data_IF_953583961365
#
_entry.id   IF_953583961365
#
_cell.length_a   1.000
_cell.length_b   1.000
_cell.length_c   1.000
_cell.angle_alpha   90.00
_cell.angle_beta   90.00
_cell.angle_gamma   90.00
#
_symmetry.space_group_name_H-M   'P 1'
#
loop_
_entity.id
_entity.type
_entity.pdbx_description
1 polymer ?
#
# COMPACT_ATOMS: atom_id res chain seq x y z
N UNK A 1 -7.68 -57.33 -31.32
CA UNK A 1 -8.56 -56.39 -30.60
C UNK A 1 -7.54 -55.31 -30.01
N UNK A 2 -7.20 -54.11 -30.06
CA UNK A 2 -7.88 -52.69 -29.61
C UNK A 2 -8.47 -52.66 -28.51
N UNK A 3 -7.81 -51.11 -28.14
CA UNK A 3 -7.46 -51.27 -27.27
C UNK A 3 -8.33 -50.34 -25.96
N UNK A 4 -8.36 -50.18 -24.94
CA UNK A 4 -9.28 -48.77 -24.39
C UNK A 4 -7.81 -48.08 -23.43
N UNK A 5 -8.06 -46.67 -23.91
CA UNK A 5 -7.19 -46.10 -23.19
C UNK A 5 -7.59 -45.54 -21.76
N UNK A 6 -6.93 -45.40 -20.55
CA UNK A 6 -6.97 -44.91 -19.38
C UNK A 6 -7.49 -43.80 -19.30
N UNK A 7 -8.67 -43.28 -18.83
CA UNK A 7 -9.13 -42.14 -18.37
C UNK A 7 -8.30 -41.11 -17.88
N UNK A 8 -7.11 -40.16 -18.36
CA UNK A 8 -6.09 -39.36 -17.86
C UNK A 8 -7.02 -38.32 -17.23
N UNK A 9 -7.57 -37.88 -16.12
CA UNK A 9 -8.55 -37.31 -15.40
C UNK A 9 -7.55 -35.77 -15.25
N UNK A 10 -7.57 -34.71 -16.17
CA UNK A 10 -7.22 -34.16 -16.46
C UNK A 10 -7.35 -32.99 -15.28
N UNK A 11 -6.93 -32.95 -14.29
CA UNK A 11 -6.95 -32.11 -13.13
C UNK A 11 -7.02 -30.60 -13.59
N UNK A 12 -8.00 -30.14 -14.01
CA UNK A 12 -8.34 -28.67 -14.10
C UNK A 12 -7.38 -28.12 -13.08
N UNK A 13 -6.35 -26.98 -13.66
CA UNK A 13 -6.03 -25.82 -13.30
C UNK A 13 -6.48 -24.52 -12.18
N UNK A 14 -7.65 -25.02 -12.45
CA UNK A 14 -8.82 -23.94 -11.84
C UNK A 14 -9.03 -24.12 -10.60
N UNK A 15 -8.59 -24.97 -9.73
CA UNK A 15 -8.65 -25.42 -8.09
C UNK A 15 -7.29 -25.10 -7.66
N UNK A 16 -6.47 -24.80 -8.35
CA UNK A 16 -5.20 -24.08 -7.71
C UNK A 16 -4.93 -22.96 -7.34
N UNK A 17 -6.46 -22.15 -7.91
CA UNK A 17 -6.19 -20.17 -7.36
C UNK A 17 -7.27 -20.36 -6.39
N UNK A 18 -7.94 -21.45 -6.06
CA UNK A 18 -8.53 -20.60 -4.69
C UNK A 18 -8.12 -21.57 -3.42
N UNK A 19 -7.66 -22.40 -3.63
CA UNK A 19 -6.73 -23.81 -2.17
C UNK A 19 -5.61 -22.16 -1.95
N UNK A 20 -4.82 -20.91 -2.27
CA UNK A 20 -3.74 -20.31 -2.09
C UNK A 20 -4.48 -19.63 -0.81
N UNK A 21 -5.90 -18.47 -1.07
CA UNK A 21 -6.25 -17.93 -0.42
C UNK A 21 -6.61 -18.43 1.15
N UNK A 22 -6.88 -19.75 1.25
CA UNK A 22 -7.48 -20.30 1.82
C UNK A 22 -6.35 -21.43 2.96
N UNK A 23 -5.50 -21.85 2.68
CA UNK A 23 -3.53 -22.05 3.17
C UNK A 23 -2.84 -20.72 3.43
N UNK A 24 -3.17 -19.46 2.58
CA UNK A 24 -2.38 -17.98 3.64
C UNK A 24 -2.93 -17.87 4.89
N UNK A 25 -4.56 -17.61 5.02
CA UNK A 25 -5.43 -17.64 6.24
C UNK A 25 -4.82 -18.59 7.45
N UNK A 26 -4.16 -20.07 7.32
CA UNK A 26 -4.16 -21.06 8.34
C UNK A 26 -2.72 -20.70 8.56
N UNK A 27 -1.72 -19.96 8.18
CA UNK A 27 -0.61 -19.55 7.95
C UNK A 27 -0.40 -18.16 9.28
N UNK A 28 -0.66 -17.19 9.18
CA UNK A 28 -0.93 -16.37 9.65
C UNK A 28 -1.44 -16.75 11.38
N UNK A 29 -1.62 -17.83 11.85
CA UNK A 29 -1.83 -17.64 13.34
C UNK A 29 -1.08 -18.32 14.04
N UNK A 30 0.74 -18.81 13.49
CA UNK A 30 1.73 -19.29 13.82
C UNK A 30 2.62 -18.10 13.69
N UNK A 31 2.32 -16.65 13.14
CA UNK A 31 3.59 -15.70 13.14
C UNK A 31 3.75 -15.35 14.32
N UNK A 32 5.18 -15.80 14.65
CA UNK A 32 5.65 -14.97 16.07
C UNK A 32 5.35 -13.52 15.97
N UNK A 33 4.59 -12.97 16.12
CA UNK A 33 3.82 -11.75 16.57
C UNK A 33 5.37 -10.28 17.52
N UNK A 34 5.91 -11.02 18.08
CA UNK A 34 7.33 -9.84 18.72
C UNK A 34 7.94 -10.05 16.90
N UNK A 35 8.52 -10.97 16.47
CA UNK A 35 9.35 -10.92 14.68
C UNK A 35 8.85 -10.14 14.10
N UNK A 36 7.11 -9.82 13.94
CA UNK A 36 6.48 -9.49 12.86
C UNK A 36 6.68 -8.21 13.14
N UNK A 37 6.31 -7.50 14.80
CA UNK A 37 6.13 -6.39 15.29
C UNK A 37 7.62 -5.66 15.16
N UNK A 38 9.03 -6.44 15.33
CA UNK A 38 9.95 -5.81 15.17
C UNK A 38 10.36 -5.46 13.43
N UNK A 39 9.82 -6.59 12.56
CA UNK A 39 10.53 -5.82 11.40
C UNK A 39 9.45 -5.08 10.88
N UNK A 40 7.64 -4.78 11.18
CA UNK A 40 7.20 -3.83 10.43
C UNK A 40 8.16 -2.43 10.91
N UNK A 41 8.19 -2.52 12.45
CA UNK A 41 8.78 -1.29 13.18
C UNK A 41 10.48 -0.96 12.63
N UNK A 42 11.07 -2.15 11.79
CA UNK A 42 12.23 -1.46 10.96
C UNK A 42 11.59 -1.18 9.31
N UNK A 43 10.69 -1.66 9.04
CA UNK A 43 10.22 -1.19 7.89
C UNK A 43 9.50 0.02 8.13
N UNK A 44 8.72 0.58 9.03
CA UNK A 44 7.95 1.51 9.39
C UNK A 44 9.11 2.77 9.55
N UNK A 45 10.39 2.44 10.06
CA UNK A 45 11.17 3.48 10.60
C UNK A 45 11.89 4.26 9.83
N UNK A 46 12.21 2.69 8.28
CA UNK A 46 13.08 3.34 7.20
C UNK A 46 11.70 3.63 6.04
N UNK A 47 10.88 3.76 5.74
CA UNK A 47 10.10 4.51 4.74
C UNK A 47 9.47 5.49 5.23
N UNK A 48 9.50 5.72 6.61
CA UNK A 48 8.81 7.05 7.17
C UNK A 48 9.18 8.33 7.00
N UNK A 49 10.57 8.71 6.67
CA UNK A 49 11.39 9.74 6.43
C UNK A 49 10.93 10.18 5.28
N UNK A 50 11.43 8.98 4.49
CA UNK A 50 10.70 8.90 2.65
C UNK A 50 9.76 9.14 2.13
N UNK A 51 9.01 8.70 2.72
CA UNK A 51 7.65 8.78 2.39
C UNK A 51 7.12 10.38 2.49
N UNK A 52 7.02 10.61 4.03
CA UNK A 52 6.77 12.21 4.40
C UNK A 52 6.75 13.47 4.10
N UNK A 53 7.95 12.93 3.61
CA UNK A 53 8.80 14.30 2.71
C UNK A 53 8.25 14.30 1.25
N UNK A 54 7.81 13.12 0.68
CA UNK A 54 7.24 13.19 -0.46
C UNK A 54 5.93 13.59 -0.77
N UNK A 55 5.29 12.99 0.81
CA UNK A 55 3.85 13.66 1.06
C UNK A 55 3.96 15.15 1.12
N UNK A 56 4.70 15.62 2.01
CA UNK A 56 4.67 17.15 2.21
C UNK A 56 4.78 18.36 1.36
N UNK A 57 5.34 17.82 0.16
CA UNK A 57 6.11 18.13 -1.17
C UNK A 57 5.04 19.11 -1.79
N UNK A 58 3.66 18.00 -1.74
CA UNK A 58 2.41 17.92 -1.97
C UNK A 58 1.60 19.81 -1.27
N UNK A 59 1.90 19.87 -0.57
CA UNK A 59 2.12 21.16 -0.07
C UNK A 59 2.43 22.30 -0.25
N UNK A 60 4.12 22.64 -0.80
CA UNK A 60 4.84 23.47 -0.97
C UNK A 60 4.48 24.32 -2.43
N UNK A 61 3.36 25.38 -2.28
CA UNK A 61 3.36 26.37 -3.10
C UNK A 61 4.28 27.25 -3.43
N UNK A 62 4.49 28.08 -4.71
CA UNK A 62 5.49 28.85 -5.07
C UNK A 62 4.35 29.81 -5.93
N UNK A 63 4.58 31.07 -5.76
CA UNK A 63 4.30 32.08 -6.58
C UNK A 63 5.07 31.83 -7.80
N UNK A 64 4.59 31.79 -8.88
CA UNK A 64 4.85 32.93 -10.44
C UNK A 64 3.95 33.66 -10.94
N UNK A 65 4.30 34.99 -11.19
CA UNK A 65 3.23 35.85 -11.64
C UNK A 65 2.19 35.87 -11.30
N UNK A 66 2.14 35.78 -10.04
CA UNK A 66 0.46 36.20 -9.07
C UNK A 66 -0.49 35.01 -9.13
N UNK A 67 0.05 33.63 -9.74
CA UNK A 67 -0.42 32.43 -9.51
C UNK A 67 0.36 31.57 -9.18
N UNK A 68 -0.49 30.60 -7.71
CA UNK A 68 0.43 30.01 -6.99
C UNK A 68 0.47 27.95 -8.07
N UNK A 69 1.34 28.07 -8.21
CA UNK A 69 1.84 26.61 -8.39
C UNK A 69 2.60 25.54 -7.78
N UNK A 70 2.43 24.49 -8.14
CA UNK A 70 2.91 23.19 -7.06
C UNK A 70 4.08 23.40 -7.65
N UNK A 71 5.28 23.64 -6.34
CA UNK A 71 7.12 23.83 -6.70
C UNK A 71 7.43 21.84 -7.05
N UNK A 72 6.32 20.67 -7.20
CA UNK A 72 6.80 19.83 -7.67
C UNK A 72 6.66 19.04 -8.69
N UNK A 73 5.20 20.35 -9.86
CA UNK A 73 4.32 20.14 -10.83
C UNK A 73 4.18 21.20 -10.84
N UNK A 74 4.54 22.69 -12.15
CA UNK A 74 4.58 23.49 -12.53
C UNK A 74 3.07 23.80 -13.57
N UNK A 75 2.56 22.05 -13.65
CA UNK A 75 1.31 22.50 -14.68
C UNK A 75 -0.07 22.22 -13.63
N UNK A 76 0.21 22.47 -12.17
CA UNK A 76 -0.95 21.94 -11.35
C UNK A 76 -1.02 23.38 -10.35
N UNK A 77 -2.15 24.13 -10.76
CA UNK A 77 -2.46 25.40 -10.12
C UNK A 77 -2.61 24.83 -8.01
N UNK A 78 -1.94 25.61 -7.45
CA UNK A 78 -2.46 25.43 -6.03
C UNK A 78 -3.88 26.07 -5.45
N UNK A 79 -4.57 25.08 -4.65
CA UNK A 79 -6.18 25.43 -4.31
C UNK A 79 -7.43 25.32 -5.24
N UNK A 80 -6.73 24.57 -6.66
CA UNK A 80 -7.78 24.14 -7.20
C UNK A 80 -8.18 22.53 -6.94
N UNK A 81 -9.78 22.19 -7.07
CA UNK A 81 -10.34 21.63 -7.35
C UNK A 81 -9.05 19.90 -7.45
N UNK A 82 -8.48 19.94 -7.98
CA UNK A 82 -7.22 18.51 -8.58
C UNK A 82 -6.15 18.82 -7.54
N UNK A 83 -5.70 20.04 -7.04
CA UNK A 83 -4.84 19.84 -6.08
C UNK A 83 -5.09 19.17 -4.60
N UNK A 84 -6.56 19.79 -4.21
CA UNK A 84 -7.12 19.38 -3.36
C UNK A 84 -6.92 18.07 -2.91
N UNK A 85 -7.60 17.28 -4.30
CA UNK A 85 -7.58 15.86 -4.02
C UNK A 85 -6.18 15.12 -3.57
N UNK A 86 -5.15 15.25 -4.64
CA UNK A 86 -3.93 15.09 -4.07
C UNK A 86 -3.64 15.32 -2.85
N UNK A 87 -3.94 16.76 -2.14
CA UNK A 87 -4.03 17.11 -0.89
C UNK A 87 -4.27 16.94 0.29
N UNK A 88 -5.77 15.80 0.29
CA UNK A 88 -6.80 15.45 0.86
C UNK A 88 -5.77 13.83 0.87
N UNK A 89 -5.83 13.59 -0.18
CA UNK A 89 -5.08 11.50 -0.15
C UNK A 89 -3.69 12.19 0.40
N UNK A 90 -3.35 12.73 0.63
CA UNK A 90 -1.72 12.34 0.71
C UNK A 90 -1.65 13.19 2.86
N UNK A 91 -2.81 13.84 2.88
CA UNK A 91 -2.77 14.45 4.32
C UNK A 91 -3.57 12.99 5.09
N UNK A 92 -4.41 12.09 4.27
CA UNK A 92 -4.98 10.82 4.55
C UNK A 92 -3.88 9.86 4.83
N UNK A 93 -3.02 9.64 3.85
CA UNK A 93 -2.02 9.06 3.92
C UNK A 93 -0.74 9.30 5.04
N UNK A 94 -0.33 10.54 5.17
CA UNK A 94 0.26 10.95 6.46
C UNK A 94 -0.34 10.84 7.68
N UNK A 95 -1.65 10.48 7.99
CA UNK A 95 -2.44 10.06 9.26
C UNK A 95 -2.24 8.71 9.33
N UNK A 96 -2.67 7.90 8.30
CA UNK A 96 -2.65 6.47 8.31
C UNK A 96 -1.03 5.91 8.62
N UNK A 97 -0.17 6.86 8.45
CA UNK A 97 1.42 6.44 8.68
C UNK A 97 1.68 6.76 9.92
N UNK A 98 1.44 7.72 10.69
CA UNK A 98 1.54 8.39 11.43
C UNK A 98 0.89 7.22 12.79
N UNK A 99 -0.68 7.25 12.57
CA UNK A 99 -1.29 6.73 13.56
C UNK A 99 -1.60 4.90 13.62
N UNK A 100 -0.99 4.60 12.49
CA UNK A 100 -1.34 2.84 11.78
C UNK A 100 -0.40 2.29 12.63
N UNK A 101 0.77 2.39 13.45
CA UNK A 101 1.76 1.72 14.45
C UNK A 101 1.07 2.14 15.85
N UNK A 102 0.97 2.70 16.28
CA UNK A 102 0.32 2.98 17.77
C UNK A 102 -1.08 2.47 18.26
N UNK A 103 -1.94 2.45 17.29
CA UNK A 103 -3.12 1.60 16.96
C UNK A 103 -2.48 -0.06 17.09
N UNK A 104 -1.76 -0.13 16.27
CA UNK A 104 -1.18 -1.77 15.76
C UNK A 104 -0.42 -2.01 17.35
N UNK A 105 -0.07 -1.39 18.26
CA UNK A 105 0.60 -1.63 19.31
C UNK A 105 -0.48 -1.81 20.59
N UNK A 106 -1.80 -0.71 20.29
CA UNK A 106 -2.60 -0.40 21.34
C UNK A 106 -3.85 -1.92 21.32
N UNK A 107 -4.33 -2.16 19.79
CA UNK A 107 -4.64 -3.11 20.07
C UNK A 107 -4.05 -4.70 19.94
#
# INVERSE_FOLDING_TARGET
>A
RAGRPRPTRRRSSVFVAGEQLAATTKSIKKLRWGRVFRSLFMFWLLCYPGVSVKLLRVFKCMEVEGEWYLEADLRLHCFDATWAAFALLSACMLACFTCGLPIGILL
#
